data_IF_285046290086
#
_entry.id   IF_285046290086
#
_cell.length_a   1.000
_cell.length_b   1.000
_cell.length_c   1.000
_cell.angle_alpha   90.00
_cell.angle_beta   90.00
_cell.angle_gamma   90.00
#
_symmetry.space_group_name_H-M   'P 1'
#
loop_
_entity.id
_entity.type
_entity.pdbx_description
1 polymer ?
#
# COMPACT_ATOMS: atom_id res chain seq x y z
N UNK A 1 14.36 12.27 36.58
CA UNK A 1 15.11 11.46 35.89
C UNK A 1 15.95 12.91 35.31
N UNK A 2 17.46 12.24 35.35
CA UNK A 2 18.50 13.56 34.98
C UNK A 2 18.57 14.12 33.70
N UNK A 3 18.76 15.46 33.01
CA UNK A 3 18.26 16.28 31.99
C UNK A 3 19.82 15.46 31.33
N UNK A 4 20.81 14.92 31.29
CA UNK A 4 22.04 14.21 30.76
C UNK A 4 20.88 13.02 29.96
N UNK A 5 20.22 12.26 30.86
CA UNK A 5 19.54 10.98 30.76
C UNK A 5 19.02 11.27 29.37
N UNK A 6 18.06 12.32 29.28
CA UNK A 6 17.12 12.83 28.18
C UNK A 6 17.86 13.01 26.97
N UNK A 7 19.08 13.40 27.24
CA UNK A 7 20.25 14.13 25.70
C UNK A 7 20.95 12.67 25.51
N UNK A 8 21.21 11.56 25.96
CA UNK A 8 21.52 10.56 25.59
C UNK A 8 20.35 9.72 25.20
N UNK A 9 18.85 9.69 25.55
CA UNK A 9 17.75 8.83 24.54
C UNK A 9 17.88 9.75 23.76
N UNK A 10 17.79 11.11 23.43
CA UNK A 10 17.88 11.27 21.90
C UNK A 10 18.28 11.07 21.17
N UNK A 11 19.85 10.78 21.55
CA UNK A 11 21.09 10.81 20.77
C UNK A 11 20.30 9.26 20.19
N UNK A 12 19.91 8.28 20.86
CA UNK A 12 19.45 7.10 20.12
C UNK A 12 18.54 6.86 18.86
N UNK A 13 17.99 8.15 18.36
CA UNK A 13 17.17 8.17 17.34
C UNK A 13 18.01 8.25 16.45
N UNK A 14 19.21 9.09 16.71
CA UNK A 14 20.26 9.31 15.70
C UNK A 14 20.88 7.60 15.29
N UNK A 15 20.85 7.03 16.56
CA UNK A 15 21.77 5.79 16.03
C UNK A 15 20.59 4.80 15.49
N UNK A 16 19.44 4.94 15.84
CA UNK A 16 18.32 4.12 15.21
C UNK A 16 18.51 4.84 13.49
N UNK A 17 18.66 5.69 13.21
CA UNK A 17 18.67 6.35 11.63
C UNK A 17 20.01 5.92 11.34
N UNK A 18 20.83 6.05 11.95
CA UNK A 18 22.39 5.67 11.17
C UNK A 18 22.41 3.85 10.39
N UNK A 19 21.35 3.30 11.57
CA UNK A 19 21.89 1.51 11.79
C UNK A 19 20.50 1.04 11.27
N UNK A 20 19.70 1.84 10.49
CA UNK A 20 18.08 2.04 9.55
C UNK A 20 18.97 1.84 8.63
N UNK A 21 19.63 2.97 7.62
CA UNK A 21 20.53 3.49 6.43
C UNK A 21 21.48 2.73 5.74
N UNK A 22 22.24 1.91 7.20
CA UNK A 22 23.18 1.26 6.86
C UNK A 22 23.10 -0.37 6.57
N UNK A 23 21.61 -1.00 7.47
CA UNK A 23 21.54 -2.13 6.89
C UNK A 23 20.73 -2.25 5.52
N UNK A 24 20.30 -1.20 5.24
CA UNK A 24 19.55 -0.95 3.70
C UNK A 24 19.98 -0.50 3.07
N UNK A 25 21.32 0.15 3.21
CA UNK A 25 21.82 0.49 2.12
C UNK A 25 22.33 -0.34 1.17
N UNK A 26 22.66 -1.46 1.21
CA UNK A 26 22.91 -2.50 -0.40
C UNK A 26 21.88 -2.94 -1.19
N UNK A 27 20.27 -2.45 -0.67
CA UNK A 27 19.73 -2.67 -1.34
C UNK A 27 18.75 -0.94 -2.35
N UNK A 28 18.34 -1.69 -3.37
CA UNK A 28 17.69 -0.69 -3.87
C UNK A 28 16.23 -0.23 -3.19
N UNK A 29 15.11 -1.33 -2.87
CA UNK A 29 13.96 -1.58 -1.96
C UNK A 29 14.31 -2.48 -0.75
N UNK A 30 13.39 -2.10 0.16
CA UNK A 30 13.38 -3.16 1.39
C UNK A 30 12.12 -3.67 1.06
N UNK A 31 11.63 -5.08 1.25
CA UNK A 31 10.71 -5.30 1.67
C UNK A 31 9.91 -5.80 3.41
N UNK A 32 9.02 -5.31 3.73
CA UNK A 32 8.76 -5.70 5.13
C UNK A 32 7.07 -5.98 5.16
N UNK A 33 6.55 -6.70 6.17
CA UNK A 33 5.29 -6.53 7.04
C UNK A 33 5.10 -5.17 7.39
N UNK A 34 3.61 -4.25 7.00
CA UNK A 34 3.60 -3.17 7.81
C UNK A 34 3.46 -3.31 9.07
N UNK A 35 2.76 -4.28 9.44
CA UNK A 35 2.61 -4.37 10.99
C UNK A 35 3.04 -5.92 11.06
N UNK A 36 3.43 -6.47 12.46
CA UNK A 36 3.90 -7.52 12.84
C UNK A 36 2.38 -8.61 13.23
N UNK A 37 1.37 -7.90 13.11
CA UNK A 37 0.35 -8.35 13.58
C UNK A 37 -1.23 -8.31 12.66
N UNK A 38 -1.85 -9.06 12.84
CA UNK A 38 -3.54 -8.46 12.08
C UNK A 38 -3.72 -7.48 12.99
N UNK A 39 -5.17 -6.70 12.16
CA UNK A 39 -6.06 -6.08 12.87
C UNK A 39 -6.43 -6.58 14.23
N UNK A 40 -6.43 -5.97 15.09
CA UNK A 40 -7.26 -6.60 16.42
C UNK A 40 -8.17 -5.64 16.93
N UNK A 41 -8.74 -6.32 18.06
CA UNK A 41 -10.59 -5.62 18.43
C UNK A 41 -10.30 -3.75 18.62
N UNK A 42 -11.07 -3.16 18.52
CA UNK A 42 -11.12 -1.78 18.09
C UNK A 42 -11.07 -1.19 19.95
N UNK A 43 -11.36 -2.09 20.93
CA UNK A 43 -11.93 -1.42 22.30
C UNK A 43 -10.06 -1.83 22.92
N UNK A 44 -8.75 -2.81 21.94
CA UNK A 44 -7.88 -2.69 23.05
C UNK A 44 -6.76 -1.48 22.67
N UNK A 45 -6.14 -1.34 23.07
CA UNK A 45 -5.31 0.04 22.80
C UNK A 45 -4.30 -0.12 22.15
N UNK A 46 -3.57 -1.42 21.54
CA UNK A 46 -2.50 -2.28 21.33
C UNK A 46 -2.66 -3.35 20.98
N UNK A 47 -1.82 -4.35 20.54
CA UNK A 47 -2.36 -5.61 19.79
C UNK A 47 -1.69 -6.15 20.82
N UNK A 48 -1.05 -6.22 21.99
CA UNK A 48 -0.30 -6.48 23.09
C UNK A 48 -0.55 -6.32 24.58
N UNK A 49 -1.77 -6.37 24.63
CA UNK A 49 -2.53 -5.68 26.04
C UNK A 49 -1.35 -6.46 27.18
N UNK A 50 -1.13 -5.26 27.66
CA UNK A 50 -0.01 -5.75 28.90
C UNK A 50 1.37 -6.76 29.31
N UNK A 51 1.87 -6.57 27.73
CA UNK A 51 2.86 -6.96 27.32
C UNK A 51 3.88 -4.98 27.95
N UNK A 52 4.82 -5.57 28.36
CA UNK A 52 5.87 -4.11 28.23
C UNK A 52 6.52 -4.02 26.77
N UNK A 53 6.26 -4.90 25.90
CA UNK A 53 6.41 -4.07 24.38
C UNK A 53 5.53 -3.62 24.11
N UNK A 54 5.37 -1.90 24.36
CA UNK A 54 4.52 -1.05 24.16
C UNK A 54 4.88 -0.64 22.43
N UNK A 55 5.66 -0.71 21.80
CA UNK A 55 6.78 -0.42 20.54
C UNK A 55 6.72 -1.42 19.54
N UNK A 56 6.21 -2.40 19.99
CA UNK A 56 6.30 -3.90 19.19
C UNK A 56 5.58 -3.21 17.67
N UNK A 57 4.71 -3.31 17.86
CA UNK A 57 3.65 -2.84 17.03
C UNK A 57 4.07 -1.99 15.71
N UNK A 58 5.01 -1.38 15.76
CA UNK A 58 5.75 -0.53 15.00
C UNK A 58 6.84 -0.57 14.32
N UNK A 59 7.37 -2.37 14.45
CA UNK A 59 8.83 -2.16 14.73
C UNK A 59 9.31 -2.18 13.24
N UNK A 60 8.31 -2.69 12.15
CA UNK A 60 8.81 -2.55 11.00
C UNK A 60 8.67 -1.17 10.40
N UNK A 61 7.64 -0.05 10.83
CA UNK A 61 7.51 1.16 10.02
C UNK A 61 8.48 2.69 10.73
N UNK A 62 8.35 2.33 12.78
CA UNK A 62 9.26 3.31 12.77
C UNK A 62 10.72 3.65 12.39
N UNK A 63 11.77 2.28 12.17
CA UNK A 63 12.94 2.47 11.53
C UNK A 63 12.83 3.93 10.65
N UNK A 64 12.14 3.60 9.60
CA UNK A 64 11.51 4.75 8.27
C UNK A 64 11.43 5.84 8.95
N UNK A 65 10.84 6.39 9.92
CA UNK A 65 9.92 7.40 10.35
C UNK A 65 11.55 8.75 10.45
N UNK A 66 12.28 7.46 11.37
CA UNK A 66 13.87 7.84 12.33
C UNK A 66 14.88 7.65 10.49
N UNK A 67 14.73 7.10 9.84
CA UNK A 67 15.65 7.20 9.18
C UNK A 67 15.53 8.80 8.07
N UNK A 68 14.29 8.67 7.98
CA UNK A 68 13.62 9.42 6.94
C UNK A 68 13.72 9.00 5.32
N UNK A 69 14.08 7.89 5.10
CA UNK A 69 13.84 6.79 3.75
C UNK A 69 12.02 6.70 3.23
N UNK A 70 11.82 7.13 1.97
CA UNK A 70 10.58 6.81 1.66
C UNK A 70 10.05 5.39 1.76
N UNK A 71 9.30 5.39 2.48
CA UNK A 71 8.08 3.78 2.25
C UNK A 71 6.79 4.11 2.22
N UNK A 72 6.49 3.32 1.02
CA UNK A 72 5.05 3.58 0.96
C UNK A 72 4.41 1.50 1.37
N UNK A 73 2.95 1.86 1.54
CA UNK A 73 2.46 0.71 1.64
C UNK A 73 1.41 0.15 0.70
N UNK A 74 1.07 -1.40 0.60
CA UNK A 74 0.10 -1.95 -0.56
C UNK A 74 -0.61 -2.79 0.35
N UNK A 75 -1.89 -3.15 -0.24
CA UNK A 75 -2.88 -4.18 0.38
C UNK A 75 -1.75 -5.55 -0.72
N UNK A 76 -1.38 -6.76 0.42
CA UNK A 76 -0.68 -7.94 -0.08
C UNK A 76 -2.04 -9.31 -0.12
N UNK A 77 -2.54 -9.08 0.84
CA UNK A 77 -3.73 -10.58 0.95
C UNK A 77 -4.48 -9.95 1.99
N UNK A 78 -5.17 -10.78 2.38
CA UNK A 78 -5.89 -10.85 3.68
C UNK A 78 -5.50 -12.17 4.56
N UNK A 79 -5.97 -12.15 6.01
CA UNK A 79 -5.94 -13.54 6.73
C UNK A 79 -6.84 -13.88 6.48
N UNK A 80 -7.36 -15.47 6.86
CA UNK A 80 -8.27 -16.29 7.03
C UNK A 80 -9.46 -16.14 7.24
N UNK A 81 -9.29 -14.79 8.02
CA UNK A 81 -10.26 -14.15 8.81
C UNK A 81 -10.98 -12.97 7.77
N UNK A 82 -10.24 -12.71 6.95
CA UNK A 82 -10.77 -11.54 5.88
C UNK A 82 -10.10 -9.95 6.39
N UNK A 83 -9.35 -10.08 7.19
CA UNK A 83 -8.79 -8.98 7.71
C UNK A 83 -7.18 -8.23 6.90
N UNK A 84 -6.91 -7.26 6.22
CA UNK A 84 -6.37 -7.00 5.27
C UNK A 84 -4.83 -6.71 5.74
N UNK A 85 -3.95 -7.37 4.76
CA UNK A 85 -2.05 -7.68 5.41
C UNK A 85 -1.45 -7.02 4.41
N UNK A 86 -0.77 -5.70 4.97
CA UNK A 86 -0.29 -4.88 4.06
C UNK A 86 1.40 -5.41 3.67
N UNK A 87 2.22 -4.98 2.53
CA UNK A 87 3.13 -5.13 2.22
C UNK A 87 3.58 -3.46 2.55
N UNK A 88 4.80 -3.27 3.09
CA UNK A 88 5.73 -1.93 3.26
C UNK A 88 6.79 -2.04 2.21
N UNK A 89 7.01 -1.22 1.34
CA UNK A 89 7.77 -0.71 0.65
C UNK A 89 8.88 -0.03 0.71
N UNK A 90 10.40 0.22 1.12
CA UNK A 90 10.90 1.20 1.41
C UNK A 90 12.00 1.22 0.92
N UNK A 91 12.45 2.84 0.17
CA UNK A 91 13.85 2.54 -0.54
C UNK A 91 14.88 3.43 -0.04
N UNK A 92 15.88 4.05 -0.80
CA UNK A 92 16.79 4.66 -0.51
C UNK A 92 16.00 6.34 -0.09
N UNK A 93 17.21 7.10 0.89
CA UNK A 93 16.70 8.20 1.39
C UNK A 93 16.43 9.11 -0.47
N UNK A 94 15.61 9.73 -0.20
CA UNK A 94 14.48 10.91 -2.06
C UNK A 94 14.54 9.74 -2.82
N UNK A 95 14.40 8.50 -2.77
CA UNK A 95 14.32 7.68 -4.05
C UNK A 95 12.30 7.78 -3.48
N UNK A 96 11.81 8.24 -3.35
CA UNK A 96 10.10 8.58 -3.34
C UNK A 96 9.62 8.00 -4.51
N UNK A 97 10.29 8.29 -5.53
CA UNK A 97 9.53 7.84 -7.28
C UNK A 97 9.81 6.83 -7.37
N UNK A 98 10.83 6.25 -6.89
CA UNK A 98 11.26 4.40 -7.10
C UNK A 98 10.16 3.75 -6.37
N UNK A 99 9.91 4.23 -5.08
CA UNK A 99 9.17 3.44 -3.99
C UNK A 99 7.79 4.03 -4.44
N UNK A 100 7.47 4.65 -5.49
CA UNK A 100 6.08 4.67 -5.84
C UNK A 100 5.83 3.98 -6.69
N UNK A 101 7.01 4.10 -7.83
CA UNK A 101 6.72 2.77 -8.97
C UNK A 101 6.54 1.58 -8.42
N UNK A 102 7.75 0.93 -7.41
CA UNK A 102 7.37 -0.48 -7.25
C UNK A 102 5.91 -0.59 -6.65
N UNK A 103 5.48 0.18 -5.84
CA UNK A 103 4.09 0.42 -5.40
C UNK A 103 3.04 -0.26 -6.35
N UNK A 104 3.08 1.17 -7.46
CA UNK A 104 2.27 0.77 -8.53
C UNK A 104 2.32 -0.42 -9.40
N UNK A 105 3.61 -0.62 -9.66
CA UNK A 105 4.06 -2.48 -10.16
C UNK A 105 3.29 -3.65 -9.40
N UNK A 106 3.80 -3.45 -8.24
CA UNK A 106 2.99 -4.21 -7.28
C UNK A 106 1.69 -4.45 -7.67
N UNK A 107 0.54 -3.15 -7.24
CA UNK A 107 -0.73 -3.00 -7.01
C UNK A 107 -1.47 -3.75 -9.00
N UNK A 108 -0.70 -3.51 -9.50
CA UNK A 108 -1.05 -3.77 -10.93
C UNK A 108 -0.81 -5.71 -11.83
N UNK A 109 0.52 -6.16 -10.60
CA UNK A 109 0.81 -7.56 -10.76
C UNK A 109 0.03 -8.28 -9.21
N UNK A 110 -0.39 -7.90 -8.24
CA UNK A 110 -0.68 -8.70 -7.18
C UNK A 110 -1.93 -9.54 -7.89
N UNK A 111 -1.66 -10.88 -6.80
CA UNK A 111 -3.22 -12.10 -7.12
C UNK A 111 -4.29 -11.03 -7.09
N UNK A 112 -5.92 -11.59 -8.03
CA UNK A 112 -7.21 -11.12 -7.78
C UNK A 112 -7.39 -11.44 -6.18
N UNK A 113 -7.05 -12.30 -5.61
CA UNK A 113 -7.20 -12.28 -4.03
C UNK A 113 -6.64 -11.14 -2.79
N UNK A 114 -6.11 -10.79 -3.73
CA UNK A 114 -4.93 -9.32 -2.93
C UNK A 114 -6.08 -7.90 -2.87
N UNK A 115 -6.78 -8.00 -4.10
CA UNK A 115 -7.86 -6.74 -4.38
C UNK A 115 -8.11 -6.78 -3.24
N UNK A 116 -8.25 -5.08 -2.73
CA UNK A 116 -9.62 -4.96 -1.66
C UNK A 116 -10.48 -4.22 -2.19
N UNK A 117 -11.69 -5.37 -1.55
CA UNK A 117 -13.06 -4.86 -1.41
C UNK A 117 -12.97 -3.57 -1.11
N UNK A 118 -13.37 -2.30 -1.25
CA UNK A 118 -13.74 -1.10 -0.05
C UNK A 118 -15.09 -0.96 -0.91
N UNK A 119 -15.44 -1.15 0.47
CA UNK A 119 -17.63 -0.70 0.62
C UNK A 119 -17.33 0.39 -0.67
N UNK A 120 -18.26 0.69 -1.97
CA UNK A 120 -18.39 1.67 -2.36
C UNK A 120 -18.80 2.77 -1.68
N UNK A 121 -18.22 3.80 -1.77
CA UNK A 121 -18.31 5.10 -1.11
C UNK A 121 -19.61 5.72 -1.07
N UNK A 122 -20.47 4.51 -1.37
CA UNK A 122 -21.98 5.18 -0.93
C UNK A 122 -21.84 5.04 0.79
N UNK A 123 -21.23 5.55 1.41
CA UNK A 123 -21.96 6.31 2.64
C UNK A 123 -23.25 7.27 2.09
N UNK A 124 -24.26 6.83 2.54
CA UNK A 124 -25.87 7.68 2.49
C UNK A 124 -25.89 8.64 2.02
N UNK A 125 -26.79 8.59 0.76
CA UNK A 125 -27.70 9.53 0.41
C UNK A 125 -28.76 9.09 0.71
N UNK A 126 -29.93 9.71 1.54
CA UNK A 126 -30.60 9.21 2.14
C UNK A 126 -31.84 8.15 0.83
N UNK A 127 -32.14 6.97 1.07
CA UNK A 127 -32.91 6.36 -0.12
C UNK A 127 -34.24 6.99 0.62
N UNK A 128 -34.69 7.92 -0.31
CA UNK A 128 -35.88 8.56 -0.42
C UNK A 128 -37.65 7.66 -0.32
N UNK A 129 -37.94 7.94 1.17
CA UNK A 129 -39.29 6.86 0.74
C UNK A 129 -39.81 7.34 -0.19
N UNK A 130 -40.30 6.76 -1.58
CA UNK A 130 -41.16 7.15 -2.12
C UNK A 130 -42.74 6.69 -2.06
N UNK A 131 -43.30 7.96 -0.98
CA UNK A 131 -44.64 8.16 -0.68
C UNK A 131 -45.25 9.29 -1.70
N UNK A 132 -46.10 9.09 -2.09
CA UNK A 132 -47.31 9.63 -2.74
C UNK A 132 -47.14 9.92 -4.16
N UNK A 133 -48.36 8.78 -4.98
CA UNK A 133 -48.77 9.39 -6.25
C UNK A 133 -48.94 10.74 -6.76
N UNK A 134 -49.00 11.34 -7.81
CA UNK A 134 -49.12 12.39 -8.62
C UNK A 134 -49.83 12.34 -9.57
N UNK A 135 -50.56 12.01 -10.02
CA UNK A 135 -50.92 11.69 -11.64
C UNK A 135 -50.79 12.94 -12.60
N UNK A 136 -50.73 12.79 -13.28
CA UNK A 136 -51.13 13.44 -14.85
C UNK A 136 -50.77 12.50 -16.17
N UNK A 137 -51.45 12.08 -16.56
CA UNK A 137 -51.89 12.01 -18.12
C UNK A 137 -51.02 12.33 -19.24
N UNK A 138 -50.47 12.13 -20.24
CA UNK A 138 -50.83 12.28 -21.36
C UNK A 138 -49.98 11.25 -22.35
N UNK A 139 -50.63 11.17 -23.01
CA UNK A 139 -50.90 9.94 -24.34
C UNK A 139 -49.34 9.92 -25.57
N UNK A 140 -49.26 8.63 -25.74
CA UNK A 140 -48.39 8.38 -26.65
C UNK A 140 -48.49 8.51 -28.02
N UNK A 141 -47.44 9.25 -28.87
CA UNK A 141 -47.51 9.23 -30.41
C UNK A 141 -46.38 9.04 -30.74
N UNK A 142 -45.97 7.93 -31.91
CA UNK A 142 -44.88 7.71 -32.42
C UNK A 142 -44.27 8.06 -33.40
N UNK A 143 -43.00 7.85 -33.91
CA UNK A 143 -41.70 8.30 -34.83
C UNK A 143 -40.83 7.73 -35.02
N UNK A 144 -40.92 6.81 -35.52
CA UNK A 144 -39.74 5.90 -36.57
C UNK A 144 -38.38 6.59 -37.01
N UNK A 145 -37.54 6.62 -36.82
CA UNK A 145 -35.97 6.91 -37.64
C UNK A 145 -34.68 6.22 -36.91
N UNK A 146 -34.00 5.13 -38.08
CA UNK A 146 -32.81 4.69 -38.34
C UNK A 146 -31.49 5.87 -38.26
N UNK A 147 -30.37 5.51 -37.53
CA UNK A 147 -29.46 5.29 -38.86
C UNK A 147 -27.60 5.42 -37.54
N UNK A 148 -26.92 3.75 -38.19
CA UNK A 148 -26.02 3.71 -38.33
C UNK A 148 -24.64 4.37 -37.70
N UNK A 149 -24.07 3.72 -37.49
CA UNK A 149 -22.46 4.10 -37.14
C UNK A 149 -21.55 3.29 -36.33
N UNK A 150 -21.22 2.20 -37.12
CA UNK A 150 -20.35 1.43 -35.99
C UNK A 150 -18.56 2.08 -36.44
N UNK A 151 -17.79 2.46 -36.10
CA UNK A 151 -16.07 1.83 -36.68
C UNK A 151 -15.59 1.01 -35.08
N UNK A 152 -14.28 0.26 -35.55
CA UNK A 152 -14.04 -1.02 -35.03
C UNK A 152 -12.79 -0.57 -34.00
N UNK A 153 -12.70 -1.35 -32.82
CA UNK A 153 -11.86 -2.30 -32.05
C UNK A 153 -10.48 -2.65 -32.96
N UNK A 154 -8.96 -2.76 -32.84
CA UNK A 154 -8.08 -2.89 -33.72
C UNK A 154 -6.78 -3.35 -32.32
N UNK A 155 -6.63 -4.31 -31.78
CA UNK A 155 -5.92 -5.27 -32.66
C UNK A 155 -3.91 -4.73 -32.47
N UNK A 156 -3.88 -5.38 -31.16
CA UNK A 156 -2.56 -6.23 -30.92
C UNK A 156 -1.23 -5.69 -30.89
N UNK A 157 -0.10 -5.99 -29.99
CA UNK A 157 1.46 -5.64 -30.65
C UNK A 157 1.68 -6.34 -28.86
N UNK A 158 2.04 -7.72 -28.80
CA UNK A 158 3.44 -7.80 -28.77
C UNK A 158 4.27 -8.17 -27.82
N UNK A 159 4.58 -9.47 -27.57
CA UNK A 159 5.85 -9.48 -26.10
C UNK A 159 7.43 -9.44 -26.25
N UNK A 160 7.83 -9.12 -25.79
CA UNK A 160 9.42 -9.45 -25.58
C UNK A 160 10.94 -9.17 -24.66
N UNK A 161 11.56 -9.44 -24.14
CA UNK A 161 12.10 -10.22 -22.87
C UNK A 161 12.91 -9.38 -22.25
N UNK A 162 13.15 -10.55 -21.07
CA UNK A 162 14.06 -9.57 -20.36
C UNK A 162 15.66 -9.43 -20.62
N UNK A 163 16.48 -8.72 -19.82
CA UNK A 163 17.50 -8.53 -19.59
C UNK A 163 18.13 -8.16 -18.38
N UNK A 164 18.88 -9.68 -18.07
CA UNK A 164 19.71 -10.22 -17.12
C UNK A 164 21.44 -9.50 -17.75
N UNK A 165 21.82 -8.34 -16.96
CA UNK A 165 23.24 -8.63 -17.01
C UNK A 165 24.06 -8.53 -15.75
N UNK A 166 24.73 -9.99 -15.89
CA UNK A 166 25.39 -9.93 -14.61
C UNK A 166 26.82 -10.06 -15.57
N UNK A 167 27.58 -8.59 -14.74
CA UNK A 167 28.96 -8.76 -15.08
C UNK A 167 30.28 -9.43 -13.55
N UNK A 168 30.81 -10.72 -13.72
CA UNK A 168 31.29 -11.04 -12.42
C UNK A 168 33.03 -10.85 -13.27
N UNK A 169 33.78 -9.72 -13.14
CA UNK A 169 35.00 -9.72 -13.33
C UNK A 169 36.13 -9.19 -12.16
N UNK A 170 36.88 -10.54 -11.90
CA UNK A 170 37.82 -10.30 -10.94
C UNK A 170 38.43 -11.11 -9.82
N UNK A 171 38.34 -12.33 -10.31
CA UNK A 171 39.94 -13.10 -9.57
C UNK A 171 41.34 -12.50 -9.48
N UNK A 172 41.33 -12.45 -8.52
CA UNK A 172 42.95 -12.34 -8.02
C UNK A 172 43.61 -12.39 -6.40
N UNK A 173 43.93 -13.34 -5.83
CA UNK A 173 45.12 -13.74 -5.41
C UNK A 173 45.49 -12.32 -4.32
N UNK A 174 45.52 -12.96 -2.58
CA UNK A 174 46.82 -13.05 -2.31
C UNK A 174 45.84 -13.67 -0.68
#
# INVERSE_FOLDING_TARGET
MPGTRVLQCYQQIMGIQARTVAATLPYDLVLSPVAPVAAFPAEQPMPFPGDEKTMAHIGFTAPYNMSGQPAATVNCGFTADRRPIGVQIAGRRFDDLGVLRAAAWYERNRPAEAVPHWPDSAHGAPTGQKTGEKTTSTTPEGGSLERRGTVPAGLAGTALPAHRRADRAGDRAR
#
